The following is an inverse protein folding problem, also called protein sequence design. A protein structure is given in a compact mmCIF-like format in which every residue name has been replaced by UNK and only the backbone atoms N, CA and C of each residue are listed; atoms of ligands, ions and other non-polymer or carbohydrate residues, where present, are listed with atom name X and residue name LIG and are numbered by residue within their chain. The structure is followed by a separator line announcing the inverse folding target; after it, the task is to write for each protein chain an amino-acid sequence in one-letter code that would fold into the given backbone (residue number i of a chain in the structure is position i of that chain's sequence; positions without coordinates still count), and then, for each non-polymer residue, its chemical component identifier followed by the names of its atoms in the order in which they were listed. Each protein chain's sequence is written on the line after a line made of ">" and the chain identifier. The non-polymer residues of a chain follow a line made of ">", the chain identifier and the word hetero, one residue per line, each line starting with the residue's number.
data_IF_276126405424
#
_entry.id   IF_276126405424
#
_cell.length_a   1.000
_cell.length_b   1.000
_cell.length_c   1.000
_cell.angle_alpha   90.00
_cell.angle_beta   90.00
_cell.angle_gamma   90.00
#
_symmetry.space_group_name_H-M   'P 1'
#
loop_
_entity.id
_entity.type
_entity.pdbx_description
1 polymer ?
#
# COMPACT_ATOMS: atom_id res chain seq x y z
N UNK A 1 -35.58 50.61 16.67
CA UNK A 1 -33.96 49.81 15.30
C UNK A 1 -32.52 49.62 15.89
N UNK A 2 -31.98 50.68 16.36
CA UNK A 2 -30.51 50.59 16.83
C UNK A 2 -30.51 49.50 17.62
N UNK A 3 -31.35 48.58 18.70
CA UNK A 3 -30.87 47.83 19.19
C UNK A 3 -31.51 46.04 18.41
N UNK A 4 -32.04 46.55 17.73
CA UNK A 4 -32.29 45.38 16.33
C UNK A 4 -30.88 45.04 15.68
N UNK A 5 -30.52 46.17 15.40
CA UNK A 5 -28.83 45.77 14.60
C UNK A 5 -27.97 45.05 15.54
N UNK A 6 -27.88 45.49 16.85
CA UNK A 6 -27.08 44.70 17.56
C UNK A 6 -27.23 43.17 17.22
N UNK A 7 -28.61 42.84 17.18
CA UNK A 7 -28.74 41.17 18.01
C UNK A 7 -28.37 40.65 16.36
N UNK A 8 -28.05 41.76 15.15
CA UNK A 8 -28.35 40.41 14.40
C UNK A 8 -26.40 40.05 14.01
N UNK A 9 -25.82 41.28 14.72
CA UNK A 9 -23.98 41.47 14.51
C UNK A 9 -23.77 39.98 15.44
N UNK A 10 -24.39 39.79 16.31
CA UNK A 10 -23.80 38.81 17.46
C UNK A 10 -23.89 37.33 17.13
N UNK A 11 -25.32 37.19 15.81
CA UNK A 11 -25.31 35.52 15.33
C UNK A 11 -24.17 35.01 14.69
N UNK A 12 -23.73 35.77 13.80
CA UNK A 12 -22.75 35.52 12.97
C UNK A 12 -21.06 34.77 13.59
N UNK A 13 -21.01 35.01 14.78
CA UNK A 13 -19.92 34.61 15.66
C UNK A 13 -19.62 33.08 15.72
N UNK A 14 -20.60 31.89 15.29
CA UNK A 14 -20.23 30.70 15.47
C UNK A 14 -20.09 29.74 14.31
N UNK A 15 -19.16 29.86 13.62
CA UNK A 15 -18.62 29.07 12.59
C UNK A 15 -17.21 28.88 13.58
N UNK A 16 -17.16 28.03 14.52
CA UNK A 16 -15.55 27.29 14.69
C UNK A 16 -16.10 25.83 14.38
N UNK A 17 -15.67 26.22 12.96
CA UNK A 17 -15.06 24.39 12.29
C UNK A 17 -13.82 24.39 13.21
N UNK A 18 -13.67 23.64 14.57
CA UNK A 18 -12.69 22.87 14.59
C UNK A 18 -12.48 21.89 13.74
N UNK A 19 -11.69 22.67 12.57
CA UNK A 19 -11.02 21.50 11.76
C UNK A 19 -9.97 21.03 12.86
N UNK A 20 -10.33 19.34 12.80
CA UNK A 20 -9.38 18.60 13.04
C UNK A 20 -8.59 18.00 11.91
N UNK A 21 -7.29 17.06 12.56
CA UNK A 21 -6.87 16.79 12.06
C UNK A 21 -7.17 15.36 11.10
N UNK A 22 -7.04 15.03 10.01
CA UNK A 22 -8.03 13.96 9.18
C UNK A 22 -6.03 12.92 8.45
N UNK A 23 -6.45 11.63 8.69
CA UNK A 23 -5.79 10.56 8.25
C UNK A 23 -6.90 10.08 7.32
N UNK A 24 -6.27 10.20 5.57
CA UNK A 24 -6.77 9.54 5.00
C UNK A 24 -6.24 8.29 4.64
N UNK A 25 -6.96 7.09 4.90
CA UNK A 25 -5.91 5.99 4.29
C UNK A 25 -6.14 5.62 2.72
N UNK A 26 -5.25 4.64 2.27
CA UNK A 26 -5.36 4.12 1.05
C UNK A 26 -6.84 3.32 0.80
N UNK A 27 -7.51 2.85 1.46
CA UNK A 27 -8.53 1.91 1.64
C UNK A 27 -10.05 2.96 1.35
N UNK A 28 -9.76 4.24 2.02
CA UNK A 28 -10.99 5.53 1.65
C UNK A 28 -11.23 5.80 2.77
N UNK A 29 -10.60 5.11 3.29
CA UNK A 29 -11.50 5.65 5.28
C UNK A 29 -10.78 7.07 5.70
N UNK A 30 -11.70 7.49 6.25
CA UNK A 30 -11.00 9.02 6.68
C UNK A 30 -11.26 8.97 8.23
N UNK A 31 -9.57 9.48 9.27
CA UNK A 31 -9.57 9.35 10.35
C UNK A 31 -9.55 10.72 11.24
N UNK A 32 -11.24 11.30 11.57
CA UNK A 32 -10.51 12.53 12.34
C UNK A 32 -10.31 12.18 13.47
N UNK A 33 -8.83 12.83 13.75
CA UNK A 33 -8.14 12.60 14.50
C UNK A 33 -7.03 13.98 15.08
N UNK A 34 -6.63 13.65 16.32
CA UNK A 34 -5.12 14.81 16.50
C UNK A 34 -3.87 13.44 16.48
N UNK A 35 -3.13 14.29 15.44
CA UNK A 35 -2.04 13.47 15.11
C UNK A 35 -0.77 14.20 16.16
N UNK A 36 0.07 13.15 16.44
CA UNK A 36 0.59 13.41 18.13
C UNK A 36 2.04 13.25 17.74
N UNK A 37 2.68 12.39 17.00
CA UNK A 37 3.59 11.93 16.18
C UNK A 37 3.89 11.21 14.85
N UNK A 38 4.52 11.37 14.37
CA UNK A 38 4.95 11.13 13.22
C UNK A 38 6.45 10.15 12.86
N UNK A 39 6.57 9.01 12.92
CA UNK A 39 8.00 8.53 12.87
C UNK A 39 8.14 8.03 11.54
N UNK A 40 9.57 7.57 11.21
CA UNK A 40 9.75 6.57 9.72
C UNK A 40 8.57 5.41 9.49
N UNK A 41 8.03 4.85 9.99
CA UNK A 41 7.14 3.68 9.57
C UNK A 41 5.50 4.19 10.14
N UNK A 42 5.02 4.99 11.01
CA UNK A 42 4.08 5.01 11.54
C UNK A 42 3.77 6.16 12.67
N UNK A 43 2.72 6.60 12.51
CA UNK A 43 1.99 7.65 12.79
C UNK A 43 0.95 7.47 14.40
N UNK A 44 1.32 8.45 15.46
CA UNK A 44 0.97 7.92 16.43
C UNK A 44 -0.44 8.87 16.54
N UNK A 45 -1.53 8.93 16.62
CA UNK A 45 -2.87 9.71 16.70
C UNK A 45 -3.54 9.41 18.06
N UNK A 46 -4.63 10.31 18.20
CA UNK A 46 -5.60 10.16 19.52
C UNK A 46 -7.23 10.48 18.57
N UNK A 47 -7.89 10.00 19.13
CA UNK A 47 -9.33 10.12 18.67
C UNK A 47 -9.97 10.92 19.50
N UNK A 48 -11.29 12.24 18.71
CA UNK A 48 -11.45 13.40 19.93
C UNK A 48 -12.25 12.70 20.68
N UNK A 49 -11.80 13.55 21.96
CA UNK A 49 -12.37 13.47 23.35
C UNK A 49 -12.14 11.78 23.75
N UNK A 50 -11.17 11.47 23.34
CA UNK A 50 -10.48 10.19 23.86
C UNK A 50 -8.95 10.44 23.98
N UNK A 51 -8.43 9.73 25.45
CA UNK A 51 -7.15 10.27 25.19
C UNK A 51 -5.97 8.52 25.32
N UNK A 52 -6.73 7.61 24.88
CA UNK A 52 -6.14 6.50 24.08
C UNK A 52 -5.28 6.54 23.09
N UNK A 53 -3.92 6.18 23.27
CA UNK A 53 -3.24 6.26 22.17
C UNK A 53 -3.21 5.49 21.10
N UNK A 54 -3.60 5.66 20.16
CA UNK A 54 -3.48 4.90 18.43
C UNK A 54 -2.27 4.81 17.88
N UNK A 55 -2.09 3.68 16.89
CA UNK A 55 -0.73 3.49 16.50
C UNK A 55 -1.19 3.35 14.63
N UNK A 56 -0.86 3.69 13.43
CA UNK A 56 -1.05 3.53 12.11
C UNK A 56 0.36 3.37 11.30
N UNK A 57 0.42 2.02 10.61
CA UNK A 57 1.52 2.16 10.22
C UNK A 57 1.01 3.02 8.91
N UNK A 58 2.31 3.79 8.44
CA UNK A 58 2.13 4.85 6.96
C UNK A 58 2.08 3.95 6.00
N UNK A 59 1.99 2.90 5.65
CA UNK A 59 2.01 2.13 4.67
C UNK A 59 0.35 1.97 3.82
N UNK A 60 -0.47 1.98 5.35
CA UNK A 60 -2.45 2.54 5.20
C UNK A 60 -2.11 3.55 5.07
N UNK A 61 -1.61 4.83 4.82
CA UNK A 61 -2.20 6.20 5.03
C UNK A 61 -1.58 6.59 3.55
N UNK A 62 -2.95 7.54 2.86
CA UNK A 62 -2.44 7.77 1.58
C UNK A 62 -2.04 9.54 2.02
N UNK A 63 -2.53 10.45 2.76
CA UNK A 63 -2.28 11.56 2.71
C UNK A 63 -2.81 11.87 4.35
N UNK A 64 -2.32 12.70 5.12
CA UNK A 64 -3.25 13.78 6.36
C UNK A 64 -3.51 15.13 6.14
N UNK A 65 -4.60 15.23 6.25
CA UNK A 65 -4.68 17.09 6.32
C UNK A 65 -4.53 17.80 7.38
N UNK A 66 -3.90 18.32 7.95
CA UNK A 66 -3.70 19.00 9.44
C UNK A 66 -4.83 20.01 9.34
N UNK A 67 -5.58 20.20 10.91
CA UNK A 67 -6.17 21.20 11.19
C UNK A 67 -5.55 22.55 10.44
N UNK A 68 -4.20 23.35 9.99
CA UNK A 68 -4.11 24.29 9.73
C UNK A 68 -4.15 24.51 7.80
N UNK A 69 -4.56 23.13 7.60
CA UNK A 69 -4.41 22.97 6.40
C UNK A 69 -3.93 22.79 5.49
N UNK A 70 -2.32 22.45 6.40
CA UNK A 70 -1.40 21.70 5.66
C UNK A 70 -1.24 20.11 5.29
N UNK A 71 -1.25 20.21 4.13
CA UNK A 71 -1.43 18.82 3.34
C UNK A 71 -0.01 17.96 3.23
N UNK A 72 0.26 16.83 4.17
CA UNK A 72 1.03 15.86 4.40
C UNK A 72 1.08 14.59 3.17
N UNK A 73 1.70 14.05 2.15
CA UNK A 73 1.62 12.67 1.47
C UNK A 73 2.49 11.57 1.49
N UNK A 74 1.84 10.97 1.86
CA UNK A 74 3.08 9.31 2.42
C UNK A 74 2.92 8.43 0.81
N UNK A 75 1.79 7.58 0.73
CA UNK A 75 1.45 7.08 -0.71
C UNK A 75 0.24 7.17 -1.55
N UNK A 76 0.68 6.49 -2.42
CA UNK A 76 -0.60 6.63 -3.58
C UNK A 76 -1.06 5.28 -3.41
N UNK A 77 -2.64 5.58 -3.67
CA UNK A 77 -3.47 4.28 -3.61
C UNK A 77 -2.97 3.36 -5.34
N UNK A 78 -3.01 2.27 -4.92
CA UNK A 78 -2.72 1.56 -6.27
C UNK A 78 -4.28 0.96 -6.17
N UNK A 79 -4.78 0.94 -7.39
CA UNK A 79 -5.94 -0.12 -7.93
C UNK A 79 -5.45 -1.18 -8.79
N UNK A 80 -6.05 -2.39 -8.34
CA UNK A 80 -5.68 -3.84 -8.97
C UNK A 80 -6.97 -4.38 -9.03
N UNK A 81 -8.09 -4.09 -10.51
CA UNK A 81 -9.18 -4.17 -11.19
C UNK A 81 -9.51 -6.19 -11.18
N UNK A 82 -8.02 -6.62 -11.72
CA UNK A 82 -8.06 -7.75 -12.32
C UNK A 82 -6.53 -8.27 -12.89
N UNK A 83 -6.51 -8.80 -13.30
CA UNK A 83 -5.08 -9.85 -13.74
C UNK A 83 -4.55 -9.19 -15.12
N UNK A 84 -5.17 -8.02 -15.85
CA UNK A 84 -4.54 -7.37 -16.69
C UNK A 84 -3.77 -6.09 -16.09
N UNK A 85 -4.26 -5.86 -14.71
CA UNK A 85 -3.51 -4.63 -13.62
C UNK A 85 -2.53 -5.06 -13.25
N UNK A 86 -1.66 -6.04 -13.45
CA UNK A 86 -0.55 -6.95 -13.01
C UNK A 86 0.79 -6.06 -12.99
N UNK A 87 1.21 -5.17 -13.70
CA UNK A 87 2.17 -4.58 -13.59
C UNK A 87 2.24 -3.11 -12.32
N UNK A 88 0.89 -3.39 -12.41
CA UNK A 88 0.35 -2.07 -10.76
C UNK A 88 0.77 -2.53 -9.55
N UNK A 89 0.99 -4.20 -10.05
CA UNK A 89 1.63 -5.28 -8.26
C UNK A 89 2.74 -4.65 -7.53
N UNK A 90 2.94 -4.43 -6.74
CA UNK A 90 4.23 -4.20 -6.27
C UNK A 90 4.97 -5.15 -5.57
N UNK A 91 6.32 -5.32 -5.78
CA UNK A 91 6.91 -6.50 -5.41
C UNK A 91 7.70 -5.72 -4.20
N UNK A 92 7.75 -6.42 -3.08
CA UNK A 92 9.39 -6.06 -1.97
C UNK A 92 9.83 -7.27 -1.23
N UNK A 93 10.78 -7.40 -1.10
CA UNK A 93 11.33 -7.95 0.07
C UNK A 93 11.20 -7.53 1.21
N UNK A 94 11.14 -6.68 1.91
CA UNK A 94 10.70 -5.87 3.09
C UNK A 94 9.83 -6.40 3.66
N UNK A 95 9.82 -7.07 5.13
CA UNK A 95 8.45 -6.95 5.58
C UNK A 95 8.47 -5.66 6.43
N UNK A 96 8.82 -4.64 6.63
CA UNK A 96 8.28 -3.20 6.77
C UNK A 96 7.42 -2.59 5.78
N UNK A 97 7.47 -2.99 4.54
CA UNK A 97 6.51 -2.55 3.53
C UNK A 97 5.00 -3.35 3.56
N UNK A 98 5.08 -4.23 4.45
CA UNK A 98 3.56 -5.04 4.42
C UNK A 98 3.15 -4.85 6.01
N UNK A 99 3.65 -3.78 6.64
CA UNK A 99 3.61 -3.99 8.08
C UNK A 99 2.11 -3.14 8.20
N UNK A 100 0.86 -3.47 8.50
CA UNK A 100 -0.88 -3.03 8.81
C UNK A 100 -1.53 -3.42 7.43
N UNK A 101 -0.64 -4.16 6.02
CA UNK A 101 -1.42 -4.82 5.42
C UNK A 101 -2.04 -6.47 5.56
N UNK A 102 -3.36 -6.05 5.10
CA UNK A 102 -3.94 -8.02 5.09
C UNK A 102 -3.24 -8.88 4.66
N UNK A 103 -2.58 -10.20 4.74
CA UNK A 103 -2.15 -11.19 4.74
C UNK A 103 -2.59 -11.88 3.92
N UNK A 104 -2.57 -12.11 2.03
CA UNK A 104 -3.55 -13.33 1.72
C UNK A 104 -3.15 -14.79 1.62
N UNK A 105 -2.84 -15.32 0.49
CA UNK A 105 -2.29 -16.60 -0.25
C UNK A 105 -0.68 -16.68 -0.60
N UNK A 106 -0.23 -17.48 -0.32
CA UNK A 106 1.24 -17.85 -1.16
C UNK A 106 0.80 -18.09 -2.54
N UNK A 107 1.56 -17.66 -2.93
CA UNK A 107 1.80 -18.09 -4.75
C UNK A 107 3.04 -18.48 -5.21
N UNK A 108 3.08 -19.45 -6.53
CA UNK A 108 4.25 -20.10 -6.75
C UNK A 108 3.90 -19.35 -7.83
N UNK A 109 4.87 -19.30 -8.83
CA UNK A 109 5.19 -18.79 -10.49
C UNK A 109 6.72 -19.75 -11.02
N UNK A 110 6.48 -20.50 -11.98
CA UNK A 110 7.89 -21.63 -12.52
C UNK A 110 7.92 -20.82 -14.04
N UNK A 111 9.06 -20.18 -14.27
CA UNK A 111 9.29 -20.29 -16.04
C UNK A 111 10.52 -21.04 -16.10
N UNK A 112 10.45 -21.83 -17.68
CA UNK A 112 11.06 -22.60 -17.78
C UNK A 112 11.32 -22.37 -19.30
N UNK A 113 12.70 -22.36 -20.09
CA UNK A 113 12.95 -22.22 -21.45
C UNK A 113 13.26 -23.74 -21.96
N UNK A 114 12.55 -23.90 -23.29
CA UNK A 114 12.43 -25.31 -23.76
C UNK A 114 13.55 -25.85 -24.28
N UNK A 115 14.43 -24.65 -25.04
CA UNK A 115 15.88 -25.36 -25.84
C UNK A 115 16.04 -23.42 -26.29
N UNK A 116 17.10 -22.64 -25.53
CA UNK A 116 17.84 -22.08 -25.27
C UNK A 116 19.10 -21.80 -24.62
N UNK A 117 20.30 -20.69 -24.81
CA UNK A 117 21.26 -20.26 -24.00
C UNK A 117 20.39 -19.16 -23.38
N UNK A 118 18.92 -18.90 -22.91
CA UNK A 118 18.55 -18.01 -22.44
C UNK A 118 19.20 -17.82 -20.98
N UNK A 119 19.49 -16.89 -20.62
CA UNK A 119 19.71 -16.23 -19.20
C UNK A 119 18.93 -16.49 -18.11
N UNK A 120 19.51 -16.87 -16.54
CA UNK A 120 18.57 -17.12 -15.72
C UNK A 120 17.78 -16.25 -15.51
N UNK A 121 18.27 -14.84 -15.50
CA UNK A 121 17.90 -13.49 -15.35
C UNK A 121 16.31 -13.72 -15.87
N UNK A 122 16.29 -13.57 -17.18
CA UNK A 122 14.95 -13.45 -18.26
C UNK A 122 13.78 -14.46 -17.82
N UNK A 123 14.47 -15.82 -17.15
CA UNK A 123 13.30 -16.56 -16.39
C UNK A 123 12.95 -16.44 -15.31
N UNK A 124 13.87 -15.64 -14.56
CA UNK A 124 13.38 -15.27 -13.30
C UNK A 124 12.40 -13.98 -13.12
N UNK A 125 12.65 -13.18 -14.41
CA UNK A 125 12.44 -11.98 -14.87
C UNK A 125 10.58 -12.27 -15.32
N UNK A 126 10.30 -13.53 -16.30
CA UNK A 126 8.75 -14.01 -16.68
C UNK A 126 8.33 -14.91 -15.17
N UNK A 127 9.17 -15.05 -14.61
CA UNK A 127 8.42 -16.06 -13.45
C UNK A 127 7.95 -15.36 -11.91
N UNK A 128 8.16 -13.80 -12.13
CA UNK A 128 7.92 -12.47 -11.17
C UNK A 128 6.59 -12.24 -11.71
N UNK A 129 7.09 -11.83 -13.58
CA UNK A 129 5.50 -11.44 -14.10
C UNK A 129 4.30 -12.32 -14.06
N UNK A 130 4.24 -14.05 -13.64
CA UNK A 130 3.63 -14.47 -13.70
C UNK A 130 2.74 -14.83 -12.26
N UNK A 131 4.07 -13.97 -11.51
CA UNK A 131 3.28 -14.06 -10.01
C UNK A 131 2.38 -13.27 -9.46
N UNK A 132 3.22 -11.36 -10.57
CA UNK A 132 2.42 -10.38 -10.34
C UNK A 132 0.78 -10.66 -10.87
N UNK A 133 0.79 -11.70 -11.67
CA UNK A 133 -0.54 -11.93 -12.42
C UNK A 133 -1.41 -13.03 -11.75
N UNK A 134 -0.99 -13.77 -11.52
CA UNK A 134 -1.09 -14.55 -10.31
C UNK A 134 -1.75 -13.30 -9.08
N UNK A 135 -1.16 -12.98 -8.48
CA UNK A 135 -1.88 -11.77 -7.51
C UNK A 135 -2.73 -10.49 -8.09
N UNK A 136 -2.69 -9.96 -8.50
CA UNK A 136 -3.62 -9.51 -9.54
C UNK A 136 -5.15 -9.84 -9.39
N UNK A 137 -4.78 -11.39 -10.46
CA UNK A 137 -6.29 -11.81 -10.59
C UNK A 137 -6.84 -12.23 -9.10
N UNK A 138 -6.29 -11.98 -7.81
CA UNK A 138 -6.67 -12.52 -6.22
C UNK A 138 -7.03 -10.86 -5.96
N UNK A 139 -6.79 -9.61 -6.68
CA UNK A 139 -6.76 -8.24 -6.13
C UNK A 139 -5.85 -8.15 -4.95
N UNK A 140 -4.35 -8.37 -5.21
CA UNK A 140 -3.38 -8.03 -4.15
C UNK A 140 -2.43 -6.89 -4.69
N UNK A 141 -2.40 -5.83 -4.11
CA UNK A 141 -1.53 -4.75 -4.00
C UNK A 141 -0.24 -5.09 -4.11
N UNK A 142 -0.06 -5.78 -3.12
CA UNK A 142 1.88 -6.22 -2.73
C UNK A 142 2.07 -7.58 -2.58
N UNK A 143 3.32 -7.38 -3.19
CA UNK A 143 3.33 -9.21 -3.24
C UNK A 143 4.94 -9.37 -2.39
N UNK A 144 4.68 -9.74 -0.93
CA UNK A 144 6.44 -10.25 -0.18
C UNK A 144 7.02 -11.42 -1.10
N UNK A 145 7.85 -11.06 -1.56
CA UNK A 145 8.70 -12.57 -1.84
C UNK A 145 9.80 -13.18 -0.79
N UNK A 146 9.44 -14.57 -1.09
CA UNK A 146 9.96 -15.15 0.23
C UNK A 146 11.26 -16.07 -0.59
N UNK A 147 11.48 -16.82 -1.98
CA UNK A 147 12.18 -17.42 -2.41
C UNK A 147 11.73 -17.05 -3.69
N UNK A 148 13.90 -16.77 -4.20
CA UNK A 148 13.64 -16.78 -5.85
C UNK A 148 14.59 -18.18 -6.07
N UNK A 149 14.45 -19.00 -6.72
CA UNK A 149 15.45 -20.14 -7.38
C UNK A 149 15.79 -20.28 -8.32
N UNK A 150 16.80 -20.09 -9.21
CA UNK A 150 16.83 -20.37 -10.43
C UNK A 150 18.38 -21.31 -10.79
N UNK A 151 17.88 -22.03 -12.27
CA UNK A 151 19.31 -22.83 -12.38
C UNK A 151 19.14 -22.84 -13.70
N UNK A 152 20.38 -21.82 -14.46
CA UNK A 152 20.88 -21.29 -15.82
C UNK A 152 21.02 -22.75 -16.52
N UNK A 153 20.66 -22.91 -18.10
CA UNK A 153 20.42 -23.69 -19.20
C UNK A 153 21.92 -23.55 -19.73
N UNK A 154 22.72 -25.20 -20.12
CA UNK A 154 24.29 -25.45 -20.81
C UNK A 154 23.74 -25.45 -22.20
N UNK A 155 24.53 -24.64 -23.55
CA UNK A 155 24.76 -25.10 -24.75
C UNK A 155 24.97 -26.57 -24.38
N UNK A 156 23.89 -27.50 -25.46
CA UNK A 156 24.65 -29.16 -25.99
C UNK A 156 23.84 -30.09 -25.06
N UNK A 157 23.29 -29.67 -23.53
CA UNK A 157 22.32 -30.74 -22.76
C UNK A 157 21.43 -30.55 -22.58
N UNK A 158 20.23 -31.62 -22.74
CA UNK A 158 19.08 -31.23 -22.55
C UNK A 158 18.34 -30.46 -21.21
N UNK A 159 17.86 -29.29 -21.82
CA UNK A 159 17.40 -28.36 -20.16
C UNK A 159 17.61 -27.26 -20.41
N UNK A 160 16.74 -26.17 -20.86
CA UNK A 160 16.87 -24.61 -20.81
C UNK A 160 16.96 -23.94 -19.19
N UNK A 161 17.20 -23.05 -19.68
CA UNK A 161 17.42 -22.36 -17.78
C UNK A 161 15.52 -22.20 -17.41
N UNK A 162 16.05 -22.52 -16.16
CA UNK A 162 14.32 -22.61 -14.85
C UNK A 162 14.49 -21.22 -14.22
N UNK A 163 13.16 -21.13 -13.92
CA UNK A 163 13.35 -20.24 -12.57
C UNK A 163 11.68 -20.36 -11.53
N UNK A 164 12.14 -20.21 -10.69
CA UNK A 164 11.12 -20.21 -9.80
C UNK A 164 10.85 -19.15 -8.52
N UNK A 165 9.51 -18.71 -8.37
CA UNK A 165 9.44 -17.39 -7.32
C UNK A 165 8.13 -18.22 -6.82
N UNK A 166 8.59 -17.79 -4.99
CA UNK A 166 7.36 -17.71 -4.36
C UNK A 166 7.08 -16.81 -3.67
N UNK A 167 6.00 -16.35 -3.26
CA UNK A 167 5.56 -15.26 -2.38
C UNK A 167 4.19 -15.54 -1.65
N UNK A 168 4.03 -13.92 -0.96
CA UNK A 168 2.93 -13.81 -0.65
C UNK A 168 2.08 -12.94 -1.17
N UNK A 169 0.86 -12.37 -0.92
CA UNK A 169 0.10 -11.49 -1.52
C UNK A 169 -0.79 -10.77 -0.39
N UNK A 170 -0.53 -9.32 -0.53
CA UNK A 170 -1.32 -8.59 0.30
C UNK A 170 -2.10 -7.61 0.03
N UNK A 171 -3.40 -7.23 0.32
CA UNK A 171 -4.09 -5.83 0.40
C UNK A 171 -4.33 -5.25 1.07
N UNK A 172 -4.58 -4.18 1.07
CA UNK A 172 -5.55 -2.58 1.88
C UNK A 172 -6.62 -3.33 2.22
N UNK A 173 -6.73 -3.12 4.06
CA UNK A 173 -8.27 -3.12 4.50
C UNK A 173 -8.95 -3.00 4.06
#
# INVERSE_FOLDING_TARGET
>A
MRTLLMAIILTISLNVINAQDQILKLNGETVTCKVLEITDGSIKYKHLGEDLLNNISKNLIEEIVFESGRVEKFNKRIVVNGKDDWEKVQITNLESDIQGLIRGEEMMAKAASGWSTTGQGKMQKKAIDKLKKQAAEKGYHVVLLITTTGKGGHFGISGGAKSSVIGVGYKYE
#
